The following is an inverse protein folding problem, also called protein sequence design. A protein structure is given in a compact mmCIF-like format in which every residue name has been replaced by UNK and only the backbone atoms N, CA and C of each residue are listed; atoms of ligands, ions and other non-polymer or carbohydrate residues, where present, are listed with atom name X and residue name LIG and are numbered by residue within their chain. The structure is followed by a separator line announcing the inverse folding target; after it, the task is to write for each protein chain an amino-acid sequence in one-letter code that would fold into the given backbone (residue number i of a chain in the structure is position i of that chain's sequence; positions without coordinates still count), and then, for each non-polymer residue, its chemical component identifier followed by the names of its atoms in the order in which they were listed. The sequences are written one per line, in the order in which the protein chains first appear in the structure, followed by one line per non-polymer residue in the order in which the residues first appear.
data_IF_426212313373
#
_entry.id   IF_426212313373
#
_cell.length_a   1.000
_cell.length_b   1.000
_cell.length_c   1.000
_cell.angle_alpha   90.00
_cell.angle_beta   90.00
_cell.angle_gamma   90.00
#
_symmetry.space_group_name_H-M   'P 1'
#
loop_
_entity.id
_entity.type
_entity.pdbx_description
1 polymer ?
#
# COMPACT_ATOMS: atom_id res chain seq x y z
N UNK A 1 4.24 12.88 1.20
CA UNK A 1 3.68 14.23 1.76
C UNK A 1 2.29 14.71 1.57
N UNK A 2 1.19 15.16 2.58
CA UNK A 2 0.40 16.11 1.33
C UNK A 2 -0.91 16.01 2.70
N UNK A 3 -0.69 14.88 3.99
CA UNK A 3 -2.24 15.21 4.38
C UNK A 3 -2.30 16.19 5.08
N UNK A 4 -2.00 17.73 5.51
CA UNK A 4 -1.59 18.80 6.39
C UNK A 4 -2.90 19.32 5.84
N UNK A 5 -4.19 19.00 6.13
CA UNK A 5 -5.32 20.07 5.99
C UNK A 5 -6.63 19.40 5.38
N UNK A 6 -6.52 18.30 4.98
CA UNK A 6 -7.37 17.80 4.05
C UNK A 6 -8.05 16.91 5.42
N UNK A 7 -9.30 16.34 5.21
CA UNK A 7 -10.57 15.04 6.29
C UNK A 7 -10.04 14.04 5.44
N UNK A 8 -9.54 13.02 6.08
CA UNK A 8 -9.53 11.88 5.54
C UNK A 8 -10.95 11.28 4.61
N UNK A 9 -12.14 11.86 4.91
CA UNK A 9 -13.43 11.84 4.23
C UNK A 9 -13.60 12.26 2.81
N UNK A 10 -12.23 13.00 2.51
CA UNK A 10 -12.51 13.63 1.03
C UNK A 10 -11.94 11.83 0.18
N UNK A 11 -11.47 11.44 0.30
CA UNK A 11 -11.39 10.14 -0.29
C UNK A 11 -12.37 9.38 -0.82
N UNK A 12 -13.71 9.81 0.13
CA UNK A 12 -15.06 9.35 -0.29
C UNK A 12 -15.78 10.39 -0.79
N UNK A 13 -15.33 11.49 -1.09
CA UNK A 13 -15.60 12.33 -2.68
C UNK A 13 -14.88 11.79 -3.60
N UNK A 14 -13.73 11.56 -3.51
CA UNK A 14 -13.36 11.23 -4.99
C UNK A 14 -13.55 9.66 -5.31
N UNK A 15 -14.15 9.03 -4.49
CA UNK A 15 -15.16 7.75 -4.92
C UNK A 15 -15.84 8.14 -5.42
N UNK A 16 -17.19 8.99 -5.16
CA UNK A 16 -18.48 9.67 -5.28
C UNK A 16 -18.14 9.71 -6.87
N UNK A 17 -17.21 11.00 -7.17
CA UNK A 17 -16.67 11.32 -8.30
C UNK A 17 -16.49 10.96 -9.35
N UNK A 18 -16.03 9.46 -8.98
CA UNK A 18 -15.34 8.48 -10.00
C UNK A 18 -16.70 7.65 -10.58
N UNK A 19 -17.55 7.91 -9.78
CA UNK A 19 -19.41 7.32 -9.59
C UNK A 19 -20.23 7.98 -10.31
N UNK A 20 -19.46 9.35 -10.62
CA UNK A 20 -20.29 10.22 -11.51
C UNK A 20 -21.27 10.59 -10.22
N UNK A 21 -20.95 10.68 -9.18
CA UNK A 21 -22.37 11.33 -8.23
C UNK A 21 -23.34 10.18 -7.56
N UNK A 22 -23.31 8.92 -8.48
CA UNK A 22 -23.92 7.62 -7.80
C UNK A 22 -23.21 7.01 -6.56
N UNK A 23 -24.11 7.52 -5.49
CA UNK A 23 -23.45 7.07 -4.27
C UNK A 23 -23.82 5.93 -3.87
N UNK A 24 -25.05 4.93 -4.28
CA UNK A 24 -25.42 4.21 -4.29
C UNK A 24 -24.18 2.72 -5.07
N UNK A 25 -23.45 3.35 -6.53
CA UNK A 25 -22.79 2.82 -6.48
C UNK A 25 -20.99 2.65 -5.96
N UNK A 26 -21.36 3.89 -5.64
CA UNK A 26 -19.56 4.47 -4.74
C UNK A 26 -19.35 3.29 -3.66
N UNK A 27 -20.94 3.39 -2.88
CA UNK A 27 -20.76 2.16 -1.95
C UNK A 27 -20.07 0.75 -1.94
N UNK A 28 -20.02 0.20 -3.62
CA UNK A 28 -19.76 -0.75 -4.18
C UNK A 28 -18.27 -0.43 -4.17
N UNK A 29 -17.76 0.50 -4.50
CA UNK A 29 -16.41 0.90 -5.29
C UNK A 29 -15.08 0.04 -4.37
N UNK A 30 -14.32 0.62 -4.88
CA UNK A 30 -12.93 0.02 -4.25
C UNK A 30 -12.10 1.17 -4.03
N UNK A 31 -11.58 1.67 -2.89
CA UNK A 31 -10.29 2.27 -2.69
C UNK A 31 -9.05 1.79 -2.45
N UNK A 32 -8.10 2.16 -3.10
CA UNK A 32 -6.20 1.88 -3.09
C UNK A 32 -5.88 2.87 -2.02
N UNK A 33 -4.57 2.89 -1.16
CA UNK A 33 -4.60 3.98 0.12
C UNK A 33 -2.96 3.45 -0.57
N UNK A 34 -2.03 3.71 -1.19
CA UNK A 34 -0.62 3.73 -1.29
C UNK A 34 0.17 4.38 -0.05
N UNK A 35 1.34 4.14 0.15
CA UNK A 35 2.64 4.55 1.07
C UNK A 35 1.42 4.74 2.36
N UNK A 36 1.33 3.38 3.10
CA UNK A 36 0.39 3.20 4.31
C UNK A 36 1.72 3.08 5.43
N UNK A 37 2.88 2.72 4.77
CA UNK A 37 4.00 2.65 5.60
C UNK A 37 4.67 4.27 6.30
N UNK A 38 4.59 5.03 5.40
CA UNK A 38 4.64 6.56 5.85
C UNK A 38 4.09 6.67 7.13
N UNK A 39 2.75 6.60 7.45
CA UNK A 39 2.10 7.07 8.13
C UNK A 39 2.21 5.92 9.67
N UNK A 40 3.08 4.99 9.31
CA UNK A 40 3.59 4.79 10.51
C UNK A 40 4.76 5.20 11.79
N UNK A 41 4.60 4.86 12.85
CA UNK A 41 5.21 5.54 13.87
C UNK A 41 6.64 5.46 13.80
N UNK A 42 7.45 6.44 13.81
CA UNK A 42 9.12 6.23 13.45
C UNK A 42 9.32 5.72 15.30
N UNK A 43 9.41 4.82 15.67
CA UNK A 43 10.48 4.54 16.83
C UNK A 43 10.45 4.91 18.25
N UNK A 44 10.74 3.96 18.77
CA UNK A 44 10.82 4.14 20.61
C UNK A 44 11.24 5.43 21.39
N UNK A 45 11.50 6.66 21.22
CA UNK A 45 11.54 7.93 21.70
C UNK A 45 9.64 8.25 21.64
N UNK A 46 9.06 8.28 22.65
CA UNK A 46 8.01 8.36 23.45
C UNK A 46 7.98 10.11 23.67
N UNK A 47 8.30 10.81 23.21
CA UNK A 47 8.75 12.21 22.62
C UNK A 47 7.41 12.71 23.28
N UNK A 48 7.07 13.31 24.40
CA UNK A 48 5.58 13.59 24.92
C UNK A 48 5.09 14.67 23.63
N UNK A 49 5.56 15.72 23.11
CA UNK A 49 5.37 16.11 22.11
C UNK A 49 4.26 15.31 21.51
N UNK A 50 2.88 15.55 21.49
CA UNK A 50 1.76 14.92 20.48
C UNK A 50 2.43 14.50 19.07
N UNK A 51 1.59 13.58 18.98
CA UNK A 51 2.22 13.22 17.47
C UNK A 51 0.95 13.37 16.79
N UNK A 52 1.22 14.51 16.23
CA UNK A 52 0.20 14.89 15.52
C UNK A 52 0.01 14.56 13.49
N UNK A 53 1.08 13.54 13.41
CA UNK A 53 1.15 13.25 12.17
C UNK A 53 1.09 11.87 11.10
N UNK A 54 1.41 10.58 12.36
CA UNK A 54 1.46 9.15 12.09
C UNK A 54 -0.13 8.76 12.20
N UNK A 55 -0.04 9.05 13.42
CA UNK A 55 -1.00 8.20 14.54
C UNK A 55 -2.94 8.70 14.35
N UNK A 56 -2.57 10.11 13.99
CA UNK A 56 -4.04 11.15 13.88
C UNK A 56 -4.50 10.39 12.49
N UNK A 57 -3.19 10.24 11.48
CA UNK A 57 -4.34 9.98 10.47
C UNK A 57 -4.61 8.43 10.28
N UNK A 58 -3.71 7.63 11.13
CA UNK A 58 -4.29 5.87 11.25
C UNK A 58 -5.85 5.76 11.67
N UNK A 59 -5.88 7.12 12.86
CA UNK A 59 -7.24 7.06 13.56
C UNK A 59 -8.50 7.90 12.60
N UNK A 60 -7.76 8.85 11.86
CA UNK A 60 -8.95 9.18 10.92
C UNK A 60 -9.12 8.23 9.31
N UNK A 61 -8.58 7.89 9.53
CA UNK A 61 -8.99 6.58 8.41
C UNK A 61 -9.75 4.90 9.19
N UNK A 62 -9.35 4.78 10.41
CA UNK A 62 -10.32 3.98 10.79
C UNK A 62 -11.87 4.20 11.01
N UNK A 63 -12.22 5.56 10.63
CA UNK A 63 -13.64 6.42 10.75
C UNK A 63 -14.25 5.60 9.20
N UNK A 64 -13.58 5.28 8.66
CA UNK A 64 -14.09 5.30 7.16
C UNK A 64 -14.30 3.33 6.77
N UNK A 65 -12.60 3.21 7.29
CA UNK A 65 -12.67 1.26 6.97
C UNK A 65 -13.36 0.85 8.13
N UNK A 66 -14.04 1.01 9.41
CA UNK A 66 -14.83 0.19 10.45
C UNK A 66 -16.47 0.31 10.27
N UNK A 67 -16.66 0.70 9.21
CA UNK A 67 -18.41 0.47 8.21
C UNK A 67 -19.19 1.14 8.80
N UNK A 68 -19.55 2.59 8.59
CA UNK A 68 -19.95 3.41 9.01
C UNK A 68 -20.63 4.38 8.23
N UNK A 69 -21.50 5.29 8.84
CA UNK A 69 -22.66 6.22 7.41
C UNK A 69 -21.27 7.57 7.94
N UNK A 70 -21.03 7.46 6.97
CA UNK A 70 -19.75 9.03 6.17
C UNK A 70 -20.84 10.11 6.07
N UNK A 71 -20.33 11.75 6.54
CA UNK A 71 -20.97 12.31 6.20
C UNK A 71 -20.03 13.57 5.54
N UNK A 72 -19.93 13.65 3.98
CA UNK A 72 -19.02 13.95 3.08
C UNK A 72 -19.34 15.15 2.63
N UNK A 73 -18.32 16.92 2.81
CA UNK A 73 -18.94 17.43 1.51
C UNK A 73 -18.86 17.94 0.34
N UNK A 74 -19.83 18.16 -0.73
CA UNK A 74 -19.87 17.89 -1.38
C UNK A 74 -18.69 18.73 -2.29
N UNK A 75 -18.22 20.07 -1.90
CA UNK A 75 -17.11 20.35 -2.64
C UNK A 75 -15.74 20.37 -2.18
N UNK A 76 -15.99 19.26 -1.59
CA UNK A 76 -14.58 19.00 -0.40
C UNK A 76 -13.92 19.84 0.78
N UNK A 77 -13.14 19.69 1.26
CA UNK A 77 -12.01 20.15 2.45
C UNK A 77 -13.44 20.14 3.58
N UNK A 78 -12.81 20.96 4.81
CA UNK A 78 -13.58 20.89 5.78
C UNK A 78 -14.79 21.39 5.94
N UNK A 79 -15.83 20.52 6.69
CA UNK A 79 -17.21 20.63 7.30
C UNK A 79 -17.64 21.83 8.07
N UNK A 80 -18.05 22.76 7.10
CA UNK A 80 -18.87 23.68 7.28
C UNK A 80 -20.47 23.24 8.17
N UNK A 81 -20.58 24.22 9.25
CA UNK A 81 -21.48 23.67 10.14
C UNK A 81 -23.31 23.60 9.24
N UNK A 82 -23.30 24.60 8.41
CA UNK A 82 -24.03 25.08 7.14
C UNK A 82 -24.25 24.39 6.00
N UNK A 83 -23.14 23.26 5.84
CA UNK A 83 -23.29 22.99 4.22
C UNK A 83 -23.64 21.92 3.81
N UNK A 84 -24.95 21.16 3.37
CA UNK A 84 -25.22 19.94 2.92
C UNK A 84 -24.36 19.17 2.83
N UNK A 85 -24.35 18.10 3.33
CA UNK A 85 -23.78 16.95 3.45
C UNK A 85 -24.15 15.78 2.32
N UNK A 86 -22.98 14.97 1.79
CA UNK A 86 -23.32 13.70 1.22
C UNK A 86 -23.16 12.39 2.01
N UNK A 87 -23.97 11.49 2.07
CA UNK A 87 -24.50 10.66 3.70
C UNK A 87 -23.50 9.29 2.57
N UNK A 88 -22.76 8.64 3.06
CA UNK A 88 -22.43 7.49 2.43
C UNK A 88 -22.24 6.52 3.34
N UNK A 89 -22.28 5.18 2.77
CA UNK A 89 -21.88 3.97 3.64
C UNK A 89 -21.02 3.01 3.34
N UNK A 90 -20.05 3.04 4.18
CA UNK A 90 -18.27 2.27 3.87
C UNK A 90 -18.68 0.66 4.22
N UNK A 91 -19.32 0.36 4.51
CA UNK A 91 -19.58 -1.09 4.87
C UNK A 91 -18.99 -2.09 3.68
N UNK A 92 -19.85 -1.62 2.44
CA UNK A 92 -19.25 -2.59 1.09
C UNK A 92 -18.65 -1.86 0.56
N UNK A 93 -17.30 -1.01 0.62
CA UNK A 93 -16.26 -0.76 0.11
C UNK A 93 -15.04 -1.48 0.34
N UNK A 94 -14.40 -2.09 -0.45
CA UNK A 94 -13.18 -2.51 -0.27
C UNK A 94 -12.27 -1.44 -0.68
N UNK A 95 -11.21 -1.59 0.82
CA UNK A 95 -10.28 -1.13 1.44
C UNK A 95 -8.97 -1.89 0.59
N UNK A 96 -7.98 -1.28 -0.15
CA UNK A 96 -6.63 -1.88 0.05
C UNK A 96 -5.49 -1.08 0.19
N UNK A 97 -4.40 -1.35 1.32
CA UNK A 97 -3.69 -0.59 1.66
C UNK A 97 -2.45 -1.26 1.37
N UNK A 98 -1.67 0.04 0.59
CA UNK A 98 -0.69 -0.61 -0.33
C UNK A 98 0.70 0.46 1.01
N UNK A 99 2.37 -0.34 0.72
CA UNK A 99 2.84 -0.04 0.81
C UNK A 99 4.51 -1.04 1.03
N UNK A 100 5.63 0.03 1.16
CA UNK A 100 6.88 -0.82 0.89
C UNK A 100 7.66 -1.30 2.08
N UNK A 101 6.53 -0.78 3.25
CA UNK A 101 7.94 -1.60 4.45
C UNK A 101 9.16 -1.36 5.05
N UNK A 102 9.56 -0.71 4.48
CA UNK A 102 11.30 -0.42 4.61
C UNK A 102 11.88 -1.09 5.88
N UNK A 103 12.19 -2.30 6.01
CA UNK A 103 12.86 -3.03 7.44
C UNK A 103 11.86 -4.03 8.33
N UNK A 104 10.64 -4.13 7.98
CA UNK A 104 9.92 -5.46 8.15
C UNK A 104 10.16 -6.45 8.44
N UNK A 105 11.31 -6.82 7.36
CA UNK A 105 11.68 -8.10 7.55
C UNK A 105 12.86 -8.35 8.97
N UNK A 106 13.58 -6.96 9.28
CA UNK A 106 14.39 -7.18 10.45
C UNK A 106 13.52 -7.10 11.71
N UNK A 107 12.11 -7.14 11.69
CA UNK A 107 11.46 -6.82 13.24
C UNK A 107 11.05 -8.49 13.06
N UNK A 108 10.44 -9.12 11.68
CA UNK A 108 9.86 -10.21 10.86
C UNK A 108 11.34 -11.19 11.84
N UNK A 109 12.34 -11.10 11.40
CA UNK A 109 13.67 -12.31 11.77
C UNK A 109 14.24 -12.35 12.90
N UNK A 110 14.01 -10.93 13.85
CA UNK A 110 14.25 -10.46 15.62
C UNK A 110 13.12 -11.29 16.13
N UNK A 111 12.13 -11.43 15.80
CA UNK A 111 10.99 -12.13 16.27
C UNK A 111 11.17 -13.92 16.05
N UNK A 112 11.45 -14.21 15.06
CA UNK A 112 11.90 -15.70 14.54
C UNK A 112 13.04 -16.57 15.75
N UNK A 113 13.80 -15.41 15.44
CA UNK A 113 15.53 -15.93 16.37
C UNK A 113 15.22 -15.78 17.70
N UNK A 114 14.83 -14.61 18.10
CA UNK A 114 14.21 -15.22 19.40
C UNK A 114 13.22 -16.20 20.50
N UNK A 115 12.71 -16.46 19.29
CA UNK A 115 11.80 -18.12 19.25
C UNK A 115 13.07 -19.53 19.42
N UNK A 116 14.05 -18.77 19.53
CA UNK A 116 15.30 -20.10 19.27
C UNK A 116 16.28 -20.07 20.58
N UNK A 117 15.59 -19.43 21.38
CA UNK A 117 16.82 -19.29 22.68
C UNK A 117 15.92 -20.87 23.12
N UNK A 118 16.29 -21.75 23.05
CA UNK A 118 16.10 -23.28 24.36
C UNK A 118 16.80 -24.11 24.22
N UNK A 119 17.54 -24.88 24.90
CA UNK A 119 18.40 -26.10 25.12
C UNK A 119 18.43 -27.10 24.11
N UNK A 120 17.86 -27.13 22.97
CA UNK A 120 18.41 -28.02 21.54
C UNK A 120 18.06 -27.51 20.23
N UNK A 121 18.01 -25.88 20.20
CA UNK A 121 17.87 -25.76 18.80
C UNK A 121 19.88 -25.55 17.97
N UNK A 122 19.91 -27.16 17.95
CA UNK A 122 20.79 -27.30 16.52
C UNK A 122 20.53 -26.67 15.40
N UNK A 123 21.54 -25.68 14.93
CA UNK A 123 22.12 -25.24 13.79
C UNK A 123 20.75 -25.32 12.45
N UNK A 124 19.92 -24.09 12.67
CA UNK A 124 19.43 -24.15 11.25
C UNK A 124 19.99 -23.31 10.75
N UNK A 125 20.84 -23.35 9.73
CA UNK A 125 21.77 -23.35 8.84
C UNK A 125 20.66 -22.43 8.40
N UNK A 126 21.55 -20.73 7.50
CA UNK A 126 21.06 -19.86 6.99
C UNK A 126 20.76 -20.15 5.52
N UNK A 127 19.14 -20.56 5.55
CA UNK A 127 18.60 -21.34 4.40
C UNK A 127 17.19 -20.70 4.93
N UNK A 128 16.45 -19.65 5.59
CA UNK A 128 15.43 -19.28 5.28
C UNK A 128 15.83 -17.54 5.44
N UNK A 129 16.67 -16.73 3.98
CA UNK A 129 16.63 -15.51 3.85
C UNK A 129 15.10 -15.27 2.57
N UNK A 130 15.09 -16.76 1.74
CA UNK A 130 14.27 -16.56 0.27
C UNK A 130 12.75 -16.75 1.39
N UNK A 131 11.70 -15.39 1.39
CA UNK A 131 10.62 -14.83 2.14
C UNK A 131 10.04 -14.92 3.29
N UNK A 132 11.27 -14.07 3.63
CA UNK A 132 10.89 -14.07 5.45
C UNK A 132 9.51 -13.22 5.50
N UNK A 133 9.30 -12.69 4.44
CA UNK A 133 7.77 -11.88 4.46
C UNK A 133 6.34 -12.77 4.42
N UNK A 134 6.55 -14.11 4.01
CA UNK A 134 5.63 -15.39 4.68
C UNK A 134 5.42 -15.71 6.00
N UNK A 135 6.25 -15.39 6.73
CA UNK A 135 6.44 -15.01 8.17
C UNK A 135 5.55 -14.06 8.78
N UNK A 136 4.92 -13.18 8.58
CA UNK A 136 4.24 -12.13 8.82
C UNK A 136 3.22 -12.00 9.67
N UNK A 137 3.41 -11.79 10.91
CA UNK A 137 1.93 -11.80 12.00
C UNK A 137 1.47 -10.33 11.85
N UNK A 138 0.47 -9.90 12.27
CA UNK A 138 0.21 -8.50 12.92
C UNK A 138 0.93 -8.03 13.80
N UNK A 139 1.61 -8.65 14.89
CA UNK A 139 2.38 -7.77 16.02
C UNK A 139 3.57 -7.15 15.55
N UNK A 140 3.91 -7.67 14.17
CA UNK A 140 5.21 -7.22 13.64
C UNK A 140 4.73 -5.88 13.11
N UNK A 141 3.52 -5.44 12.14
CA UNK A 141 3.35 -4.42 11.87
C UNK A 141 2.75 -3.68 13.11
N UNK A 142 2.26 -3.43 14.32
CA UNK A 142 2.19 -3.04 15.33
C UNK A 142 3.69 -2.84 16.09
N UNK A 143 4.85 -3.76 15.60
CA UNK A 143 6.28 -3.38 16.00
C UNK A 143 6.64 -2.31 15.01
N UNK A 144 6.31 -2.37 13.67
CA UNK A 144 6.75 -1.27 12.78
C UNK A 144 6.54 -0.03 13.25
N UNK A 145 4.81 0.38 13.76
CA UNK A 145 4.37 1.63 14.59
C UNK A 145 3.47 1.75 13.30
N UNK A 146 2.06 0.53 13.54
CA UNK A 146 0.94 0.85 12.55
C UNK A 146 -0.05 0.55 14.39
N UNK A 147 -0.90 1.21 14.31
CA UNK A 147 -1.66 0.80 15.49
C UNK A 147 -2.74 -0.32 15.78
N UNK A 148 -2.91 -1.05 17.04
CA UNK A 148 -3.53 -2.49 16.40
C UNK A 148 -5.20 -2.59 16.18
N UNK A 149 -5.01 -1.08 16.31
CA UNK A 149 -7.48 -1.20 16.04
C UNK A 149 -6.85 -0.88 14.30
N UNK A 150 -5.70 -0.53 13.76
CA UNK A 150 -5.81 -0.04 12.67
C UNK A 150 -5.85 -1.72 11.44
N UNK A 151 -4.49 -2.33 12.40
CA UNK A 151 -4.15 -3.65 11.56
C UNK A 151 -5.19 -4.49 11.85
N UNK A 152 -6.16 -4.60 12.59
CA UNK A 152 -7.59 -5.45 12.87
C UNK A 152 -8.81 -5.18 11.99
N UNK A 153 -8.25 -4.22 11.14
CA UNK A 153 -9.50 -3.89 10.23
C UNK A 153 -8.92 -4.26 8.69
N UNK A 154 -7.53 -4.86 8.89
CA UNK A 154 -7.17 -5.37 7.53
C UNK A 154 -6.75 -6.68 7.79
N UNK A 155 -7.68 -7.38 7.93
CA UNK A 155 -7.05 -9.28 8.57
C UNK A 155 -6.09 -10.01 6.92
N UNK A 156 -6.49 -9.44 5.88
CA UNK A 156 -5.64 -10.09 4.81
C UNK A 156 -4.68 -9.25 4.43
N UNK A 157 -3.58 -9.79 4.54
CA UNK A 157 -2.25 -9.75 4.40
C UNK A 157 -1.41 -10.44 2.82
N UNK A 158 -0.94 -9.42 2.00
CA UNK A 158 -0.64 -9.92 0.81
C UNK A 158 1.12 -9.38 0.83
N UNK A 159 1.91 -10.37 0.70
CA UNK A 159 3.36 -9.83 0.00
C UNK A 159 3.78 -10.12 -1.23
N UNK A 160 4.73 -8.75 -1.97
CA UNK A 160 5.20 -9.29 -3.09
C UNK A 160 6.59 -9.81 -3.00
N UNK A 161 6.99 -10.64 -4.54
CA UNK A 161 8.03 -11.43 -3.96
C UNK A 161 9.42 -10.51 -4.92
N UNK A 162 10.22 -10.25 -4.45
CA UNK A 162 11.10 -9.34 -5.51
C UNK A 162 11.21 -9.64 -6.97
N UNK A 163 11.27 -8.77 -7.46
CA UNK A 163 11.35 -9.27 -9.30
C UNK A 163 12.56 -9.82 -9.39
N UNK A 164 13.01 -10.95 -10.42
CA UNK A 164 14.05 -11.80 -11.15
C UNK A 164 14.14 -11.28 -12.55
N UNK A 165 15.25 -11.51 -12.96
CA UNK A 165 15.47 -11.25 -14.04
C UNK A 165 14.79 -11.55 -15.31
N UNK A 166 14.46 -12.67 -15.12
CA UNK A 166 12.92 -13.50 -15.69
C UNK A 166 11.51 -12.65 -15.84
N UNK A 167 11.26 -12.00 -14.52
CA UNK A 167 10.28 -11.20 -14.32
C UNK A 167 10.15 -9.96 -15.35
N UNK A 168 11.49 -9.08 -15.22
CA UNK A 168 11.81 -8.08 -15.32
C UNK A 168 11.58 -7.83 -17.24
N UNK A 169 12.39 -9.16 -17.81
CA UNK A 169 12.30 -9.73 -19.26
C UNK A 169 10.35 -9.69 -19.76
N UNK A 170 9.76 -10.57 -19.08
CA UNK A 170 8.35 -10.50 -19.09
C UNK A 170 7.76 -9.08 -18.84
N UNK A 171 7.79 -8.48 -18.24
CA UNK A 171 7.45 -6.94 -17.96
C UNK A 171 7.91 -5.90 -19.10
N UNK A 172 8.84 -6.08 -19.90
CA UNK A 172 9.54 -5.61 -21.22
C UNK A 172 8.57 -6.20 -22.41
N UNK A 173 7.93 -7.09 -21.97
CA UNK A 173 7.35 -7.61 -23.47
C UNK A 173 6.23 -7.92 -24.03
N UNK A 174 5.85 -8.90 -22.56
CA UNK A 174 3.98 -9.35 -22.15
C UNK A 174 2.91 -8.20 -22.33
N UNK A 175 3.26 -7.50 -20.97
CA UNK A 175 2.26 -6.23 -20.85
C UNK A 175 1.61 -5.93 -22.17
N UNK A 176 0.49 -5.27 -22.30
CA UNK A 176 -0.26 -4.70 -23.86
C UNK A 176 0.67 -3.18 -23.36
N UNK A 177 0.82 -2.40 -22.57
CA UNK A 177 1.19 -1.31 -22.42
C UNK A 177 2.74 -1.38 -21.91
N UNK A 178 3.80 -2.49 -22.28
CA UNK A 178 4.85 -2.61 -22.17
C UNK A 178 6.06 -1.77 -22.58
N UNK A 179 6.96 -1.42 -22.06
CA UNK A 179 8.12 -0.16 -22.40
C UNK A 179 8.60 -0.92 -23.64
N UNK A 180 8.86 -1.82 -24.20
CA UNK A 180 9.26 -1.98 -25.81
C UNK A 180 8.14 -1.98 -26.50
N UNK A 181 6.84 -2.13 -26.45
CA UNK A 181 5.42 -1.88 -27.09
C UNK A 181 5.69 -0.33 -27.24
N UNK A 182 5.70 0.28 -26.12
CA UNK A 182 5.87 1.99 -26.26
C UNK A 182 6.57 2.51 -26.99
N UNK A 183 8.07 2.43 -27.17
CA UNK A 183 9.40 2.51 -27.92
C UNK A 183 8.85 2.54 -29.25
N UNK A 184 8.21 0.22 -29.90
CA UNK A 184 8.02 0.50 -31.08
C UNK A 184 7.14 1.01 -31.46
N UNK A 185 5.91 1.53 -30.76
CA UNK A 185 5.02 2.20 -31.46
C UNK A 185 5.04 3.76 -32.01
N UNK A 186 6.09 4.08 -30.88
CA UNK A 186 6.65 5.72 -31.00
C UNK A 186 7.08 5.83 -32.74
N UNK A 187 8.34 4.82 -32.59
CA UNK A 187 9.18 4.91 -33.54
C UNK A 187 8.21 4.69 -34.82
N UNK A 188 7.37 3.94 -34.85
CA UNK A 188 6.74 3.02 -36.19
C UNK A 188 5.56 4.65 -36.70
N UNK A 189 4.85 5.66 -36.11
CA UNK A 189 4.96 6.92 -35.99
C UNK A 189 5.60 7.88 -37.31
N UNK A 190 7.10 7.31 -36.81
CA UNK A 190 8.05 8.09 -37.94
C UNK A 190 8.26 7.06 -39.37
N UNK A 191 7.68 6.10 -39.27
CA UNK A 191 7.57 4.77 -40.12
C UNK A 191 8.99 4.18 -39.84
N UNK A 192 9.56 3.99 -38.66
CA UNK A 192 10.90 3.43 -38.37
C UNK A 192 10.23 2.11 -37.87
N UNK A 193 10.83 1.19 -38.03
CA UNK A 193 10.93 -0.01 -37.39
C UNK A 193 12.05 -0.48 -36.36
N UNK A 194 11.43 -0.23 -35.16
CA UNK A 194 11.98 -1.04 -33.80
C UNK A 194 12.53 -2.40 -33.51
N UNK A 195 13.60 -3.14 -33.27
CA UNK A 195 13.61 -4.57 -32.80
C UNK A 195 14.22 -4.19 -31.88
N UNK A 196 13.85 -5.03 -30.89
CA UNK A 196 14.27 -5.42 -29.72
C UNK A 196 14.88 -6.92 -29.70
N UNK A 197 15.74 -7.25 -29.91
CA UNK A 197 16.56 -8.50 -29.67
C UNK A 197 16.47 -9.25 -28.21
N UNK A 198 16.23 -10.49 -28.39
CA UNK A 198 16.73 -11.16 -26.95
C UNK A 198 17.57 -10.95 -25.92
N UNK A 199 18.94 -11.08 -26.63
CA UNK A 199 20.11 -10.93 -26.06
C UNK A 199 20.11 -9.06 -25.12
N UNK A 200 19.59 -7.98 -26.24
CA UNK A 200 19.27 -7.07 -25.53
C UNK A 200 18.51 -6.89 -24.39
N UNK A 201 17.36 -7.14 -24.39
CA UNK A 201 16.08 -7.74 -23.62
C UNK A 201 16.91 -8.07 -22.33
N UNK A 202 17.66 -9.19 -22.15
CA UNK A 202 18.44 -10.01 -21.05
C UNK A 202 19.53 -8.99 -20.44
N UNK A 203 20.73 -7.74 -21.24
CA UNK A 203 21.08 -6.98 -20.99
C UNK A 203 20.60 -6.27 -19.78
N UNK A 204 19.41 -5.37 -20.81
CA UNK A 204 18.73 -4.65 -20.14
C UNK A 204 18.02 -5.07 -18.46
N UNK A 205 17.77 -6.20 -18.31
CA UNK A 205 16.85 -7.27 -16.94
C UNK A 205 18.42 -7.31 -16.27
N UNK A 206 19.40 -7.44 -16.72
CA UNK A 206 20.62 -7.59 -16.06
C UNK A 206 21.51 -6.42 -15.40
N UNK A 207 20.58 -4.99 -15.73
CA UNK A 207 21.51 -3.76 -15.31
C UNK A 207 20.45 -3.52 -14.09
N UNK A 208 19.31 -3.86 -14.87
CA UNK A 208 18.32 -3.10 -13.72
C UNK A 208 18.28 -3.46 -12.21
#
# INVERSE_FOLDING_TARGET
AGYVGEDVENILLKLIHAAHGDVSFAERGIIYIDEIDKIAKKGENVSITRDVSGEGVQQSLLKIIEGTIANVPPKGGRKHPYEDTIEINTNNILFICGGAFVGLENIIRKRINKSSIGFSSASRKDSKEEHILKYLEMEDLVKFGLIPEFVGRLPVHSYLEKLEKEDLIKILVEPANSIVRQYCHMFKMDNVDLVFEKDALESIAEEA
#
